data_IF_043515657343
#
_entry.id   IF_043515657343
#
_cell.length_a   1.000
_cell.length_b   1.000
_cell.length_c   1.000
_cell.angle_alpha   90.00
_cell.angle_beta   90.00
_cell.angle_gamma   90.00
#
_symmetry.space_group_name_H-M   'P 1'
#
loop_
_entity.id
_entity.type
_entity.pdbx_description
1 polymer ?
#
# COMPACT_ATOMS: atom_id res chain seq x y z
N UNK A 1 0.15 32.10 -12.45
CA UNK A 1 0.94 31.11 -12.30
C UNK A 1 0.25 29.41 -12.40
N UNK A 2 -0.46 28.88 -12.68
CA UNK A 2 -1.20 27.74 -12.46
C UNK A 2 -0.54 26.78 -11.94
N UNK A 3 -0.12 26.64 -10.43
CA UNK A 3 0.46 25.21 -10.07
C UNK A 3 0.28 23.93 -10.55
N UNK A 4 0.76 23.18 -11.99
CA UNK A 4 0.17 21.89 -12.54
C UNK A 4 0.70 20.89 -11.62
N UNK A 5 -0.30 20.59 -10.72
CA UNK A 5 -0.08 19.14 -9.75
C UNK A 5 1.26 18.94 -8.76
N UNK A 6 0.92 19.53 -7.45
CA UNK A 6 1.06 19.07 -6.45
C UNK A 6 -0.06 18.49 -6.14
N UNK A 7 -1.00 17.43 -6.52
CA UNK A 7 -1.71 16.51 -6.03
C UNK A 7 -1.26 16.02 -4.62
N UNK A 8 -2.03 16.13 -4.01
CA UNK A 8 -1.42 15.28 -2.73
C UNK A 8 -1.69 14.17 -2.36
N UNK A 9 -0.90 13.62 -3.35
CA UNK A 9 -0.40 12.30 -3.65
C UNK A 9 0.09 11.72 -2.39
N UNK A 10 -0.88 11.50 -1.12
CA UNK A 10 0.09 10.61 -0.18
C UNK A 10 -0.30 9.42 -0.38
N UNK A 11 0.76 8.21 0.00
CA UNK A 11 0.96 6.82 -0.13
C UNK A 11 0.58 6.67 1.63
N UNK A 12 -0.60 5.79 1.98
CA UNK A 12 -0.17 5.38 3.06
C UNK A 12 0.34 4.18 3.45
N UNK A 13 1.27 3.96 4.33
CA UNK A 13 1.84 2.67 4.44
C UNK A 13 1.66 2.60 5.71
N UNK A 14 1.00 0.71 6.09
CA UNK A 14 0.65 0.08 7.20
C UNK A 14 1.51 -1.02 7.43
N UNK A 15 1.88 -1.22 8.62
CA UNK A 15 3.00 -2.09 9.13
C UNK A 15 2.42 -3.14 10.31
N UNK A 16 3.29 -4.41 10.60
CA UNK A 16 2.76 -5.07 11.60
C UNK A 16 3.45 -4.63 12.96
N UNK A 17 3.22 -5.47 13.95
CA UNK A 17 4.18 -5.15 15.20
C UNK A 17 5.62 -5.74 15.01
N UNK A 18 6.05 -6.25 13.84
CA UNK A 18 7.37 -6.55 13.65
C UNK A 18 7.98 -5.98 12.63
N UNK A 19 7.56 -4.66 12.63
CA UNK A 19 7.52 -4.11 11.01
C UNK A 19 7.49 -3.97 9.72
N UNK A 20 7.04 -5.09 9.63
CA UNK A 20 6.76 -5.78 8.43
C UNK A 20 5.71 -4.97 7.67
N UNK A 21 6.04 -4.57 6.41
CA UNK A 21 4.65 -3.66 5.45
C UNK A 21 4.00 -4.37 4.74
N UNK A 22 2.39 -4.46 5.95
CA UNK A 22 1.44 -5.39 5.47
C UNK A 22 0.38 -4.85 4.43
N UNK A 23 0.43 -3.14 3.98
CA UNK A 23 -0.63 -2.50 3.38
C UNK A 23 0.40 -1.04 2.69
N UNK A 24 0.13 -0.89 1.29
CA UNK A 24 0.31 0.33 0.70
C UNK A 24 -0.97 0.73 0.28
N UNK A 25 -1.34 1.68 0.89
CA UNK A 25 -2.75 2.70 -0.22
C UNK A 25 -2.13 3.54 -1.36
N UNK A 26 -2.52 3.44 -2.55
CA UNK A 26 -1.51 4.47 -3.08
C UNK A 26 -2.84 6.07 -3.29
N UNK A 27 -2.72 7.73 -4.15
CA UNK A 27 -3.32 8.63 -4.24
C UNK A 27 -4.67 8.07 -5.11
N UNK A 28 -4.78 6.76 -5.73
CA UNK A 28 -5.41 6.78 -6.41
C UNK A 28 -6.78 5.92 -5.91
N UNK A 29 -6.64 5.61 -4.57
CA UNK A 29 -6.98 4.56 -3.90
C UNK A 29 -6.55 2.91 -4.05
N UNK A 30 -5.88 2.82 -4.62
CA UNK A 30 -5.91 1.07 -4.95
C UNK A 30 -4.78 0.86 -3.97
N UNK A 31 -4.79 -0.08 -3.48
CA UNK A 31 -4.59 -1.15 -2.12
C UNK A 31 -3.57 -1.98 -2.44
N UNK A 32 -2.45 -1.81 -1.90
CA UNK A 32 -1.48 -3.20 -2.07
C UNK A 32 -1.50 -4.02 -0.34
N UNK A 33 -1.66 -5.11 -0.83
CA UNK A 33 -1.76 -5.91 1.08
C UNK A 33 -0.75 -7.07 0.92
N UNK A 34 -0.19 -7.55 1.90
CA UNK A 34 1.08 -8.72 1.88
C UNK A 34 0.88 -9.50 3.59
N UNK A 35 0.51 -10.55 3.48
CA UNK A 35 1.03 -11.05 4.83
C UNK A 35 1.55 -11.95 4.55
N UNK A 36 2.28 -11.88 5.96
CA UNK A 36 3.59 -12.89 6.17
C UNK A 36 3.34 -13.80 7.65
N UNK A 37 3.74 -14.89 7.62
CA UNK A 37 3.62 -15.84 8.38
C UNK A 37 4.77 -15.27 9.49
N UNK A 38 4.41 -16.05 11.10
CA UNK A 38 5.63 -16.23 11.94
C UNK A 38 6.54 -15.72 11.97
N UNK A 39 7.61 -16.45 11.03
CA UNK A 39 8.60 -16.48 10.57
C UNK A 39 8.98 -14.80 9.58
N UNK A 40 8.51 -14.24 9.22
CA UNK A 40 8.47 -13.20 8.48
C UNK A 40 8.62 -13.55 6.96
N UNK A 41 8.31 -14.61 6.77
CA UNK A 41 8.18 -15.23 5.73
C UNK A 41 6.67 -14.28 4.89
N UNK A 42 6.44 -13.76 3.41
CA UNK A 42 5.20 -13.78 2.97
C UNK A 42 5.08 -14.88 2.45
N UNK A 43 3.83 -14.90 2.45
CA UNK A 43 2.64 -15.80 2.43
C UNK A 43 1.60 -15.72 1.54
N UNK A 44 1.00 -14.47 1.00
CA UNK A 44 0.19 -13.65 0.10
C UNK A 44 0.32 -12.49 -0.21
N UNK A 45 -0.09 -11.98 -1.33
CA UNK A 45 0.13 -10.85 -1.88
C UNK A 45 -1.57 -10.25 -2.52
N UNK A 46 -2.23 -9.31 -2.41
CA UNK A 46 -3.30 -8.95 -2.58
C UNK A 46 -3.02 -7.61 -3.73
N UNK A 47 -3.43 -7.71 -4.66
CA UNK A 47 -3.22 -5.96 -5.76
C UNK A 47 -4.76 -6.08 -6.01
N UNK A 48 -5.34 -5.44 -5.56
CA UNK A 48 -6.68 -4.59 -5.77
C UNK A 48 -6.48 -3.20 -6.48
N UNK A 49 -6.58 -3.78 -7.74
CA UNK A 49 -6.57 -2.97 -8.96
C UNK A 49 -8.18 -2.52 -8.74
N UNK A 50 -9.44 -1.07 -8.47
CA UNK A 50 -10.20 -1.23 -8.80
C UNK A 50 -10.59 -1.08 -9.88
N UNK A 51 -10.09 -1.61 -11.21
CA UNK A 51 -10.69 -1.08 -12.54
C UNK A 51 -10.49 -2.42 -13.46
N UNK A 52 -11.20 -4.02 -13.04
CA UNK A 52 -11.42 -4.72 -13.41
C UNK A 52 -12.71 -4.87 -14.07
#
# INVERSE_FOLDING_TARGET
MNFIGASNQTWMHAYDRTDNRVSVTDPRSNVFAWAFDSLNRLISTTDEDPTS
#
